data_IF_814661935467
#
_entry.id   IF_814661935467
#
_cell.length_a   1.000
_cell.length_b   1.000
_cell.length_c   1.000
_cell.angle_alpha   90.00
_cell.angle_beta   90.00
_cell.angle_gamma   90.00
#
_symmetry.space_group_name_H-M   'P 1'
#
loop_
_entity.id
_entity.type
_entity.pdbx_description
1 polymer ?
#
# COMPACT_ATOMS: atom_id res chain seq x y z
N UNK A 1 -121.92 -95.93 11.81
CA UNK A 1 -121.25 -97.71 11.26
C UNK A 1 -120.22 -97.66 11.76
N UNK A 2 -119.17 -97.68 12.66
CA UNK A 2 -118.63 -99.34 12.92
C UNK A 2 -117.78 -99.86 12.07
N UNK A 3 -116.67 -100.05 12.85
CA UNK A 3 -116.61 -100.34 14.00
C UNK A 3 -114.46 -100.05 14.05
N UNK A 4 -113.58 -100.42 15.35
CA UNK A 4 -113.75 -101.02 16.28
C UNK A 4 -112.32 -100.88 16.73
N UNK A 5 -112.25 -100.54 18.07
CA UNK A 5 -111.95 -101.69 19.00
C UNK A 5 -110.33 -101.96 18.92
N UNK A 6 -109.47 -101.77 20.21
CA UNK A 6 -109.62 -102.01 21.43
C UNK A 6 -108.15 -102.07 21.83
N UNK A 7 -107.39 -101.88 23.08
CA UNK A 7 -107.73 -102.18 24.02
C UNK A 7 -107.73 -101.43 25.31
N UNK A 8 -107.90 -100.39 26.18
CA UNK A 8 -107.29 -100.43 27.59
C UNK A 8 -106.63 -101.48 28.76
N UNK A 9 -105.75 -101.28 29.35
CA UNK A 9 -105.92 -101.91 30.75
C UNK A 9 -104.58 -101.54 31.52
N UNK A 10 -104.43 -100.64 32.60
CA UNK A 10 -103.04 -100.38 33.24
C UNK A 10 -103.07 -99.41 34.87
N UNK A 11 -104.43 -99.45 35.15
CA UNK A 11 -104.20 -98.67 36.20
C UNK A 11 -103.12 -98.72 37.70
N UNK A 12 -102.59 -97.80 38.41
CA UNK A 12 -103.33 -97.37 39.75
C UNK A 12 -102.24 -96.16 40.12
N UNK A 13 -102.74 -95.18 40.74
CA UNK A 13 -102.66 -94.30 41.79
C UNK A 13 -100.80 -94.10 41.85
N UNK A 14 -100.49 -92.52 41.79
CA UNK A 14 -101.53 -91.02 42.28
C UNK A 14 -100.48 -89.87 42.55
N UNK A 15 -100.23 -88.85 42.31
CA UNK A 15 -99.82 -87.28 42.33
C UNK A 15 -99.31 -86.48 41.51
N UNK A 16 -100.64 -85.54 41.46
CA UNK A 16 -100.39 -83.99 40.83
C UNK A 16 -100.01 -83.53 42.22
N UNK A 17 -99.42 -82.02 41.59
CA UNK A 17 -99.81 -81.05 40.22
C UNK A 17 -98.21 -80.81 39.69
N UNK A 18 -98.30 -80.13 38.51
CA UNK A 18 -99.03 -79.28 37.59
C UNK A 18 -98.72 -78.96 36.80
N UNK A 19 -99.76 -79.21 35.35
CA UNK A 19 -99.84 -78.48 34.32
C UNK A 19 -98.50 -78.75 32.35
N UNK A 20 -98.74 -79.70 32.14
CA UNK A 20 -98.33 -79.51 30.62
C UNK A 20 -99.54 -79.93 29.71
N UNK A 21 -100.28 -78.77 29.15
CA UNK A 21 -100.85 -78.86 27.70
C UNK A 21 -101.19 -80.50 26.79
N UNK A 22 -101.99 -80.18 26.22
CA UNK A 22 -102.63 -80.40 24.77
C UNK A 22 -103.70 -80.30 24.85
N UNK A 23 -104.30 -79.51 23.63
CA UNK A 23 -104.35 -79.81 22.19
C UNK A 23 -105.48 -80.35 21.82
N UNK A 24 -106.38 -79.48 21.00
CA UNK A 24 -107.30 -80.03 19.97
C UNK A 24 -107.78 -79.11 19.10
N UNK A 25 -107.22 -78.17 18.07
CA UNK A 25 -106.98 -78.83 16.63
C UNK A 25 -108.14 -77.89 15.51
N UNK A 26 -107.65 -76.54 15.57
CA UNK A 26 -108.26 -75.63 14.09
C UNK A 26 -107.38 -75.64 13.03
N UNK A 27 -106.59 -76.53 12.17
CA UNK A 27 -105.94 -76.71 10.74
C UNK A 27 -105.86 -75.33 10.49
N UNK A 28 -105.12 -74.43 10.84
CA UNK A 28 -104.63 -72.76 9.84
C UNK A 28 -103.42 -73.58 9.44
N UNK A 29 -102.02 -73.39 8.81
CA UNK A 29 -101.15 -72.90 8.43
C UNK A 29 -100.59 -72.01 8.78
N UNK A 30 -99.10 -71.71 9.96
CA UNK A 30 -97.96 -71.49 9.29
C UNK A 30 -97.09 -71.34 10.57
N UNK A 31 -95.54 -72.30 10.09
CA UNK A 31 -95.06 -72.63 11.28
C UNK A 31 -94.13 -70.70 10.96
N UNK A 32 -93.98 -70.08 12.50
CA UNK A 32 -93.53 -69.03 12.36
C UNK A 32 -91.65 -69.35 13.00
N UNK A 33 -91.27 -69.68 11.99
CA UNK A 33 -89.52 -69.61 11.50
C UNK A 33 -89.58 -67.79 12.16
N UNK A 34 -88.90 -68.04 13.16
CA UNK A 34 -88.18 -66.58 12.94
C UNK A 34 -87.46 -66.44 12.03
N UNK A 35 -87.37 -66.11 10.83
CA UNK A 35 -86.69 -65.45 9.95
C UNK A 35 -85.83 -64.17 10.74
N UNK A 36 -84.94 -63.98 10.78
CA UNK A 36 -84.43 -63.15 11.42
C UNK A 36 -83.95 -61.83 9.63
N UNK A 37 -84.84 -60.43 9.18
CA UNK A 37 -84.74 -60.20 7.94
C UNK A 37 -83.27 -60.17 7.42
N UNK A 38 -82.74 -61.25 6.38
CA UNK A 38 -81.52 -61.02 6.18
C UNK A 38 -81.38 -59.82 4.95
N UNK A 39 -80.29 -59.06 5.19
CA UNK A 39 -80.53 -57.78 4.76
C UNK A 39 -79.73 -58.11 3.58
N UNK A 40 -80.36 -57.51 2.47
CA UNK A 40 -80.24 -57.77 0.80
C UNK A 40 -78.76 -57.32 0.54
N UNK A 41 -77.96 -58.52 0.32
CA UNK A 41 -76.43 -58.22 0.38
C UNK A 41 -76.24 -57.85 -1.15
N UNK A 42 -75.98 -56.72 -1.39
CA UNK A 42 -75.49 -56.08 -2.73
C UNK A 42 -74.11 -56.01 -2.40
N UNK A 43 -73.43 -57.36 -2.64
CA UNK A 43 -72.02 -57.04 -3.60
C UNK A 43 -72.43 -57.56 -4.86
N UNK A 44 -71.57 -57.22 -5.91
CA UNK A 44 -70.69 -57.89 -6.73
C UNK A 44 -69.20 -59.05 -7.23
N UNK A 45 -70.28 -60.48 -6.69
CA UNK A 45 -68.97 -61.26 -6.77
C UNK A 45 -69.06 -61.95 -8.53
N UNK A 46 -67.90 -62.37 -8.94
CA UNK A 46 -67.03 -62.51 -10.24
C UNK A 46 -65.85 -63.80 -9.79
N UNK A 47 -66.56 -65.00 -9.42
CA UNK A 47 -65.22 -65.86 -9.87
C UNK A 47 -64.82 -66.49 -10.94
N UNK A 48 -63.89 -67.17 -10.42
CA UNK A 48 -63.17 -67.31 -11.86
C UNK A 48 -63.28 -68.98 -11.76
N UNK A 49 -64.51 -69.63 -12.93
CA UNK A 49 -64.99 -70.86 -13.16
C UNK A 49 -63.69 -71.53 -13.51
N UNK A 50 -62.71 -71.66 -12.78
CA UNK A 50 -61.64 -73.65 -13.57
C UNK A 50 -62.11 -74.50 -12.47
N UNK A 51 -63.52 -74.82 -11.99
CA UNK A 51 -64.18 -75.86 -12.22
C UNK A 51 -63.84 -77.21 -10.95
N UNK A 52 -62.67 -76.46 -9.84
CA UNK A 52 -61.93 -77.72 -9.11
C UNK A 52 -61.39 -76.69 -7.88
N UNK A 53 -61.88 -76.92 -6.99
CA UNK A 53 -61.50 -76.06 -5.16
C UNK A 53 -62.06 -75.29 -4.78
N UNK A 54 -62.76 -75.41 -3.78
CA UNK A 54 -63.97 -74.48 -3.15
C UNK A 54 -63.43 -73.26 -2.40
N UNK A 55 -62.36 -72.60 -3.17
CA UNK A 55 -62.17 -71.18 -2.91
C UNK A 55 -63.29 -70.21 -3.28
N UNK A 56 -64.36 -70.02 -2.76
CA UNK A 56 -65.55 -68.74 -2.86
C UNK A 56 -64.99 -67.27 -2.71
N UNK A 57 -65.34 -66.39 -3.59
CA UNK A 57 -65.01 -65.10 -3.40
C UNK A 57 -65.77 -64.44 -1.95
N UNK A 58 -65.40 -64.02 -1.19
CA UNK A 58 -66.25 -63.54 -0.15
C UNK A 58 -66.72 -61.91 0.05
N UNK A 59 -67.53 -61.26 -0.70
CA UNK A 59 -68.54 -60.17 -0.25
C UNK A 59 -69.13 -59.95 0.51
N UNK A 60 -69.14 -60.18 2.18
CA UNK A 60 -69.53 -60.43 3.28
C UNK A 60 -69.57 -60.02 4.80
N UNK A 61 -69.34 -58.15 4.80
CA UNK A 61 -68.88 -57.82 5.81
C UNK A 61 -70.00 -56.76 5.34
N UNK A 62 -70.50 -56.08 4.72
CA UNK A 62 -70.56 -54.93 4.40
C UNK A 62 -71.41 -54.21 2.85
N UNK A 63 -72.03 -53.03 3.42
CA UNK A 63 -72.81 -52.34 2.16
C UNK A 63 -72.41 -52.02 1.04
N UNK A 64 -72.32 -52.72 -0.13
CA UNK A 64 -72.01 -52.18 -1.45
C UNK A 64 -70.85 -52.41 -1.92
N UNK A 65 -70.27 -53.56 -1.34
CA UNK A 65 -68.97 -54.03 -1.67
C UNK A 65 -68.93 -55.08 -2.88
N UNK A 66 -67.81 -55.26 -3.39
CA UNK A 66 -66.96 -55.75 -4.91
C UNK A 66 -66.05 -56.90 -4.31
N UNK A 67 -66.02 -58.09 -4.38
CA UNK A 67 -65.24 -59.17 -4.36
C UNK A 67 -65.26 -59.79 -5.99
N UNK A 68 -63.97 -60.04 -6.59
CA UNK A 68 -64.05 -60.19 -7.77
C UNK A 68 -62.63 -61.82 -7.81
N UNK A 69 -62.62 -62.85 -7.97
CA UNK A 69 -61.41 -63.75 -7.70
C UNK A 69 -61.06 -64.54 -6.91
N UNK A 70 -60.62 -65.84 -6.95
CA UNK A 70 -60.17 -66.92 -6.14
C UNK A 70 -59.84 -66.43 -4.90
N UNK A 71 -60.78 -66.73 -3.74
CA UNK A 71 -60.75 -66.03 -2.46
C UNK A 71 -60.76 -64.88 -1.95
N UNK A 72 -60.77 -64.02 -3.06
CA UNK A 72 -60.94 -62.25 -2.98
C UNK A 72 -61.93 -61.82 -1.67
N UNK A 73 -61.45 -60.84 -0.59
CA UNK A 73 -62.16 -60.97 0.26
C UNK A 73 -62.52 -59.40 0.73
N UNK A 74 -63.24 -59.20 0.77
CA UNK A 74 -64.32 -57.59 0.67
C UNK A 74 -64.93 -57.71 2.18
N UNK A 75 -64.33 -56.87 3.51
CA UNK A 75 -65.46 -57.20 4.23
C UNK A 75 -65.78 -55.68 4.68
N UNK A 76 -64.94 -54.78 4.22
CA UNK A 76 -65.58 -53.10 4.85
C UNK A 76 -66.64 -52.42 4.32
N UNK A 77 -67.21 -51.75 4.54
CA UNK A 77 -68.05 -50.58 3.88
C UNK A 77 -67.81 -50.07 2.32
N UNK A 78 -68.42 -49.99 1.94
CA UNK A 78 -67.83 -49.69 0.28
C UNK A 78 -66.90 -50.25 -0.10
N UNK A 79 -65.94 -51.23 0.16
CA UNK A 79 -64.61 -51.86 -0.26
C UNK A 79 -64.90 -52.65 -1.59
N UNK A 80 -63.42 -52.59 -1.86
CA UNK A 80 -63.17 -53.20 -3.65
C UNK A 80 -62.91 -54.39 -3.66
N UNK A 81 -62.62 -55.58 -3.52
CA UNK A 81 -61.12 -56.62 -3.83
C UNK A 81 -61.20 -57.49 -4.95
N UNK A 82 -60.04 -57.12 -5.90
CA UNK A 82 -60.63 -57.69 -7.00
C UNK A 82 -58.73 -58.45 -7.43
N UNK A 83 -58.86 -59.30 -7.64
CA UNK A 83 -57.51 -60.64 -7.87
C UNK A 83 -57.31 -61.82 -6.74
N UNK A 84 -56.78 -62.87 -7.43
CA UNK A 84 -56.96 -64.57 -6.61
C UNK A 84 -56.37 -63.64 -5.08
N UNK A 85 -56.89 -64.09 -3.74
CA UNK A 85 -56.53 -63.54 -2.86
C UNK A 85 -56.43 -62.32 -2.56
N UNK A 86 -57.15 -61.25 -2.90
CA UNK A 86 -57.03 -60.14 -2.77
C UNK A 86 -58.01 -59.93 -1.26
N UNK A 87 -57.52 -59.08 -0.38
CA UNK A 87 -58.04 -58.31 1.01
C UNK A 87 -58.48 -56.90 1.01
N UNK A 88 -59.79 -56.67 0.54
CA UNK A 88 -60.29 -55.46 1.55
C UNK A 88 -61.07 -55.45 2.59
N UNK A 89 -59.86 -55.01 3.49
CA UNK A 89 -60.58 -55.50 5.01
C UNK A 89 -61.74 -54.43 5.81
N UNK A 90 -60.63 -53.36 5.41
CA UNK A 90 -61.37 -51.99 6.45
C UNK A 90 -62.63 -51.36 5.31
N UNK A 91 -63.26 -50.12 6.29
CA UNK A 91 -64.11 -49.18 5.69
C UNK A 91 -63.38 -48.37 4.37
N UNK A 92 -63.95 -48.38 2.90
CA UNK A 92 -63.56 -47.41 2.12
C UNK A 92 -62.39 -47.99 1.23
N UNK A 93 -61.95 -49.23 1.79
CA UNK A 93 -60.59 -49.95 1.19
C UNK A 93 -60.78 -50.52 -0.35
N UNK A 94 -59.72 -50.15 -0.55
CA UNK A 94 -59.64 -51.47 -2.65
C UNK A 94 -58.44 -52.05 -2.29
N UNK A 95 -58.34 -53.03 -2.99
CA UNK A 95 -57.60 -54.06 -2.75
C UNK A 95 -57.66 -54.76 -4.50
N UNK A 96 -56.74 -54.49 -4.87
CA UNK A 96 -56.61 -54.70 -6.62
C UNK A 96 -55.02 -55.15 -6.90
N UNK A 97 -55.29 -56.70 -7.15
CA UNK A 97 -53.92 -57.41 -7.02
C UNK A 97 -53.88 -58.90 -6.68
N UNK A 98 -53.09 -59.78 -7.02
CA UNK A 98 -53.22 -61.20 -6.38
C UNK A 98 -52.16 -60.98 -5.00
N UNK A 99 -52.94 -61.40 -3.82
CA UNK A 99 -52.20 -60.82 -2.57
C UNK A 99 -52.67 -59.49 -2.22
N UNK A 100 -53.29 -58.57 -2.80
CA UNK A 100 -53.40 -57.15 -2.40
C UNK A 100 -53.83 -57.36 -1.19
N UNK A 101 -53.65 -56.35 -0.14
CA UNK A 101 -54.37 -56.31 1.20
C UNK A 101 -54.30 -54.44 1.61
N UNK A 102 -56.02 -54.38 2.04
CA UNK A 102 -56.13 -53.02 2.31
C UNK A 102 -56.84 -53.23 3.52
N UNK A 103 -56.32 -52.27 4.61
CA UNK A 103 -56.97 -51.88 6.08
C UNK A 103 -56.88 -52.84 6.65
N UNK A 104 -56.13 -54.44 7.04
CA UNK A 104 -56.47 -55.47 7.43
C UNK A 104 -55.48 -56.52 7.44
N UNK A 105 -55.51 -57.64 8.29
CA UNK A 105 -54.45 -58.70 8.07
C UNK A 105 -55.58 -59.53 7.47
N UNK A 106 -54.80 -60.33 5.44
CA UNK A 106 -55.74 -61.21 5.45
C UNK A 106 -54.91 -62.20 4.75
N UNK A 107 -55.09 -63.29 4.98
CA UNK A 107 -54.23 -64.77 4.84
C UNK A 107 -54.87 -65.84 4.16
N UNK A 108 -55.14 -65.74 2.80
CA UNK A 108 -55.94 -67.05 2.56
C UNK A 108 -55.66 -68.41 2.78
N UNK A 109 -54.15 -68.98 3.44
CA UNK A 109 -54.43 -69.99 3.61
C UNK A 109 -53.55 -70.46 4.70
N UNK A 110 -54.05 -69.64 5.75
CA UNK A 110 -53.99 -70.25 7.33
C UNK A 110 -54.13 -69.66 8.67
N UNK A 111 -55.09 -67.92 8.24
CA UNK A 111 -54.31 -67.57 9.16
C UNK A 111 -55.81 -66.84 9.82
N UNK A 112 -56.53 -66.24 11.15
CA UNK A 112 -57.61 -65.33 10.52
C UNK A 112 -57.56 -64.09 9.97
N UNK A 113 -58.57 -63.99 9.20
CA UNK A 113 -58.35 -62.44 9.09
C UNK A 113 -58.43 -61.18 10.20
N UNK A 114 -57.63 -60.25 10.48
CA UNK A 114 -57.91 -59.35 11.12
C UNK A 114 -58.24 -58.42 10.41
N UNK A 115 -59.16 -57.81 10.84
CA UNK A 115 -59.77 -56.26 10.55
C UNK A 115 -58.89 -55.93 11.58
N UNK A 116 -58.06 -54.69 11.19
CA UNK A 116 -57.42 -53.51 12.06
C UNK A 116 -58.25 -52.41 12.32
N UNK A 117 -59.54 -51.95 11.36
CA UNK A 117 -60.40 -50.72 11.14
C UNK A 117 -59.43 -49.76 10.70
N UNK A 118 -58.61 -50.22 9.74
CA UNK A 118 -57.70 -48.85 9.03
C UNK A 118 -58.27 -48.55 7.46
N UNK A 119 -59.43 -47.65 7.91
CA UNK A 119 -60.32 -46.90 6.87
C UNK A 119 -59.82 -46.52 5.72
N UNK A 120 -60.51 -46.42 4.90
CA UNK A 120 -59.59 -45.39 3.45
C UNK A 120 -58.34 -45.95 3.02
N UNK A 121 -57.91 -47.10 2.51
CA UNK A 121 -56.47 -47.87 2.51
C UNK A 121 -56.84 -47.99 0.94
N UNK A 122 -55.75 -47.97 0.19
CA UNK A 122 -55.89 -48.47 -1.37
C UNK A 122 -54.79 -48.99 -1.35
N UNK A 123 -54.70 -50.73 -2.00
CA UNK A 123 -53.54 -51.42 -2.26
C UNK A 123 -53.31 -52.23 -3.35
N UNK A 124 -52.57 -51.62 -4.77
CA UNK A 124 -53.02 -51.54 -6.13
C UNK A 124 -51.44 -52.31 -6.59
N UNK A 125 -51.69 -53.67 -6.79
CA UNK A 125 -50.37 -54.34 -7.06
C UNK A 125 -50.16 -55.65 -6.78
N UNK A 126 -49.18 -56.52 -7.24
CA UNK A 126 -49.64 -58.04 -6.41
C UNK A 126 -48.74 -57.93 -5.29
N UNK A 127 -49.39 -58.30 -4.17
CA UNK A 127 -48.69 -58.33 -2.69
C UNK A 127 -48.67 -56.94 -2.35
N UNK A 128 -49.58 -55.69 -3.06
CA UNK A 128 -49.17 -54.44 -1.89
C UNK A 128 -50.27 -54.63 -1.11
N UNK A 129 -49.56 -53.85 -0.18
CA UNK A 129 -50.21 -53.52 1.33
C UNK A 129 -50.07 -52.56 1.96
N UNK A 130 -51.36 -52.21 1.93
CA UNK A 130 -52.03 -50.61 2.80
C UNK A 130 -52.75 -50.67 4.00
N UNK A 131 -52.10 -49.49 5.07
CA UNK A 131 -52.86 -50.33 6.42
C UNK A 131 -52.72 -51.89 6.55
N UNK A 132 -52.19 -52.53 6.66
CA UNK A 132 -51.80 -54.24 6.82
C UNK A 132 -50.89 -54.19 7.93
N UNK A 133 -51.40 -55.27 8.60
CA UNK A 133 -50.46 -55.76 9.72
C UNK A 133 -50.14 -55.26 11.48
N UNK A 134 -51.10 -54.55 11.45
CA UNK A 134 -51.40 -53.34 12.18
C UNK A 134 -52.35 -52.49 12.31
N UNK A 135 -52.70 -52.18 13.86
CA UNK A 135 -53.52 -50.43 13.92
C UNK A 135 -53.22 -49.36 13.80
N UNK A 136 -53.58 -48.58 13.18
CA UNK A 136 -53.30 -46.76 13.23
C UNK A 136 -52.73 -46.94 11.45
N UNK A 137 -52.73 -47.29 10.85
CA UNK A 137 -52.76 -47.91 9.19
C UNK A 137 -53.38 -47.10 8.33
N UNK A 138 -54.58 -46.30 8.41
CA UNK A 138 -55.59 -45.27 8.13
C UNK A 138 -55.09 -44.51 6.86
N UNK A 139 -55.67 -44.31 6.14
CA UNK A 139 -55.35 -43.55 4.50
C UNK A 139 -54.67 -44.00 3.88
N UNK A 140 -53.74 -44.95 3.83
CA UNK A 140 -52.40 -45.08 3.86
C UNK A 140 -52.51 -46.05 1.89
N UNK A 141 -51.81 -45.53 0.86
CA UNK A 141 -52.08 -46.01 -0.46
C UNK A 141 -50.73 -46.41 -0.49
N UNK A 142 -50.39 -47.87 -1.21
CA UNK A 142 -49.79 -48.82 -1.83
C UNK A 142 -49.80 -49.27 -3.02
N UNK A 143 -49.44 -48.25 -4.16
CA UNK A 143 -49.79 -48.93 -5.22
C UNK A 143 -48.15 -49.31 -6.01
N UNK A 144 -48.21 -50.85 -6.75
CA UNK A 144 -47.33 -51.23 -7.08
C UNK A 144 -47.02 -52.51 -6.46
N UNK A 145 -46.16 -53.84 -7.45
CA UNK A 145 -46.04 -54.72 -6.67
C UNK A 145 -45.30 -55.16 -5.17
N UNK A 146 -45.54 -55.64 -4.35
CA UNK A 146 -45.37 -55.70 -2.97
C UNK A 146 -44.91 -54.07 -2.69
N UNK A 147 -45.66 -53.33 -2.82
CA UNK A 147 -45.21 -51.99 -2.16
C UNK A 147 -46.26 -51.98 -1.10
N UNK A 148 -45.46 -51.35 0.00
CA UNK A 148 -46.00 -51.24 1.88
C UNK A 148 -46.02 -49.81 2.06
N UNK A 149 -47.11 -49.32 2.14
CA UNK A 149 -48.06 -48.49 2.91
C UNK A 149 -48.40 -48.60 3.99
N UNK A 150 -47.66 -48.64 5.52
CA UNK A 150 -48.60 -49.49 6.63
C UNK A 150 -48.79 -48.37 7.84
N UNK A 151 -48.42 -47.73 7.63
CA UNK A 151 -48.90 -46.27 8.54
C UNK A 151 -49.62 -45.21 8.62
N UNK A 152 -49.63 -44.58 9.07
CA UNK A 152 -50.85 -43.16 9.32
C UNK A 152 -51.07 -42.65 8.46
N UNK A 153 -51.49 -42.32 7.05
CA UNK A 153 -51.37 -41.61 6.16
C UNK A 153 -50.02 -41.64 5.13
N UNK A 154 -49.54 -42.65 5.16
CA UNK A 154 -48.48 -43.18 4.59
C UNK A 154 -48.83 -43.76 2.93
N UNK A 155 -47.74 -43.26 2.23
CA UNK A 155 -47.60 -43.61 0.47
C UNK A 155 -46.53 -44.16 0.27
N UNK A 156 -47.14 -45.18 -0.72
CA UNK A 156 -45.92 -45.62 -1.31
C UNK A 156 -46.23 -46.39 -2.99
N UNK A 157 -46.00 -45.62 -3.87
CA UNK A 157 -45.75 -45.51 -4.98
C UNK A 157 -44.54 -46.19 -5.68
N UNK A 158 -44.65 -47.71 -6.75
CA UNK A 158 -43.77 -48.08 -7.11
C UNK A 158 -43.84 -49.25 -6.64
N UNK A 159 -42.83 -50.43 -7.40
CA UNK A 159 -42.55 -51.70 -7.01
C UNK A 159 -41.33 -52.11 -5.69
N UNK A 160 -41.68 -52.70 -4.79
CA UNK A 160 -40.91 -52.49 -3.76
C UNK A 160 -41.18 -51.15 -2.55
N UNK A 161 -41.63 -50.47 -3.54
CA UNK A 161 -41.88 -48.68 -2.39
C UNK A 161 -42.47 -48.81 -0.93
N UNK A 162 -41.91 -48.40 -0.11
CA UNK A 162 -42.20 -48.76 1.57
C UNK A 162 -42.15 -47.53 2.05
N UNK A 163 -42.98 -46.90 3.00
CA UNK A 163 -43.67 -46.05 3.23
C UNK A 163 -44.41 -46.87 4.61
N UNK A 164 -43.35 -46.72 6.06
CA UNK A 164 -43.72 -47.36 7.40
C UNK A 164 -43.54 -46.55 8.28
N UNK A 165 -43.86 -44.99 8.11
CA UNK A 165 -43.76 -44.00 9.32
C UNK A 165 -44.60 -43.21 8.54
N UNK A 166 -45.44 -42.44 10.27
CA UNK A 166 -46.39 -41.54 9.61
C UNK A 166 -46.83 -40.94 8.81
N UNK A 167 -47.75 -40.33 7.91
CA UNK A 167 -47.28 -38.79 7.36
C UNK A 167 -45.94 -39.47 6.14
N UNK A 168 -45.48 -40.27 6.01
CA UNK A 168 -44.91 -40.67 5.22
C UNK A 168 -44.90 -40.77 3.39
N UNK A 169 -44.34 -40.44 2.99
CA UNK A 169 -44.47 -40.52 1.42
C UNK A 169 -43.31 -41.56 0.43
N UNK A 170 -43.02 -42.60 -0.15
CA UNK A 170 -42.04 -42.95 -1.09
C UNK A 170 -42.35 -43.26 -2.05
N UNK A 171 -41.68 -42.45 -2.83
CA UNK A 171 -42.12 -42.18 -4.77
C UNK A 171 -40.86 -42.94 -5.72
N UNK A 172 -41.22 -44.23 -6.42
CA UNK A 172 -39.99 -44.78 -6.58
C UNK A 172 -39.90 -46.34 -6.29
N UNK A 173 -39.60 -46.98 -7.54
CA UNK A 173 -39.94 -48.47 -6.86
C UNK A 173 -38.52 -49.12 -6.05
N UNK A 174 -38.75 -49.45 -5.45
CA UNK A 174 -37.63 -49.45 -3.94
C UNK A 174 -37.37 -48.43 -2.99
N UNK A 175 -37.93 -47.73 -3.57
CA UNK A 175 -38.20 -46.52 -2.11
C UNK A 175 -38.31 -46.69 -1.08
N UNK A 176 -37.53 -45.98 0.04
CA UNK A 176 -37.89 -46.37 1.64
C UNK A 176 -37.62 -45.28 1.86
N UNK A 177 -39.21 -44.75 2.65
CA UNK A 177 -39.81 -44.07 3.38
C UNK A 177 -38.86 -44.17 4.79
N UNK A 178 -37.96 -43.48 5.53
CA UNK A 178 -37.16 -43.84 6.85
C UNK A 178 -37.98 -43.32 7.77
N UNK A 179 -38.08 -41.94 7.98
CA UNK A 179 -38.54 -40.97 8.98
C UNK A 179 -40.18 -40.60 8.47
N UNK A 180 -40.88 -40.32 9.52
CA UNK A 180 -42.20 -39.68 9.84
C UNK A 180 -41.95 -38.39 9.15
N UNK A 181 -43.24 -37.76 8.32
CA UNK A 181 -43.30 -36.59 7.38
C UNK A 181 -41.86 -36.27 6.66
N UNK A 182 -41.78 -37.43 5.78
CA UNK A 182 -40.59 -37.43 5.03
C UNK A 182 -41.71 -38.02 3.35
N UNK A 183 -40.83 -36.80 3.01
CA UNK A 183 -41.62 -37.75 1.35
C UNK A 183 -40.02 -37.62 0.08
N UNK A 184 -39.69 -39.45 0.61
CA UNK A 184 -38.65 -39.72 -0.22
C UNK A 184 -38.72 -40.41 -1.42
N UNK A 185 -38.09 -39.11 -2.52
CA UNK A 185 -38.18 -39.20 -4.02
C UNK A 185 -37.10 -39.92 -4.53
N UNK A 186 -37.37 -41.21 -5.01
CA UNK A 186 -36.08 -42.10 -5.56
C UNK A 186 -35.30 -42.38 -4.64
N UNK A 187 -33.89 -42.85 -5.50
CA UNK A 187 -32.56 -43.63 -4.50
C UNK A 187 -31.30 -42.87 -5.21
N UNK A 188 -30.26 -43.51 -4.66
CA UNK A 188 -28.94 -42.86 -5.19
C UNK A 188 -28.84 -43.45 -6.19
N UNK A 189 -29.17 -43.86 -7.27
CA UNK A 189 -29.29 -43.88 -8.37
C UNK A 189 -30.09 -43.47 -9.53
N UNK A 190 -30.68 -42.45 -9.11
CA UNK A 190 -31.71 -41.50 -9.61
C UNK A 190 -31.18 -40.65 -10.20
N UNK A 191 -31.95 -39.89 -11.14
CA UNK A 191 -31.49 -38.25 -11.06
C UNK A 191 -32.97 -37.78 -11.40
N UNK A 192 -33.07 -36.11 -11.19
CA UNK A 192 -34.19 -35.55 -11.45
C UNK A 192 -34.39 -34.64 -12.01
N UNK A 193 -35.71 -34.17 -12.68
CA UNK A 193 -35.46 -33.12 -13.71
C UNK A 193 -37.00 -32.41 -12.97
N UNK A 194 -36.93 -31.43 -12.62
CA UNK A 194 -38.07 -30.38 -12.30
C UNK A 194 -38.46 -29.13 -13.15
N UNK A 195 -38.83 -29.48 -14.63
CA UNK A 195 -38.68 -28.75 -15.78
C UNK A 195 -39.44 -27.00 -15.42
N UNK A 196 -40.27 -27.26 -14.32
CA UNK A 196 -40.80 -26.08 -13.73
C UNK A 196 -40.27 -24.87 -13.13
N UNK A 197 -38.91 -25.72 -12.46
CA UNK A 197 -37.90 -24.74 -11.62
C UNK A 197 -37.50 -23.18 -12.89
N UNK A 198 -37.25 -24.13 -13.74
CA UNK A 198 -36.62 -22.64 -14.32
C UNK A 198 -37.52 -21.84 -15.40
N UNK A 199 -38.85 -21.90 -15.09
CA UNK A 199 -40.25 -21.21 -15.96
C UNK A 199 -40.07 -19.97 -15.06
N UNK A 200 -40.70 -18.96 -15.76
CA UNK A 200 -41.18 -17.70 -15.72
C UNK A 200 -41.83 -17.76 -14.63
N UNK A 201 -42.73 -18.17 -15.14
CA UNK A 201 -44.04 -18.72 -14.01
C UNK A 201 -43.32 -18.85 -13.03
N UNK A 202 -42.59 -19.49 -12.08
CA UNK A 202 -42.19 -20.34 -10.77
C UNK A 202 -41.42 -18.60 -10.80
N UNK A 203 -40.94 -18.27 -11.64
CA UNK A 203 -40.06 -16.86 -11.47
C UNK A 203 -40.84 -15.61 -10.87
N UNK A 204 -42.19 -15.96 -11.37
CA UNK A 204 -43.10 -14.89 -10.76
C UNK A 204 -43.98 -14.77 -9.62
N UNK A 205 -43.84 -16.12 -9.55
CA UNK A 205 -44.61 -16.58 -7.82
C UNK A 205 -43.74 -16.39 -6.87
N UNK A 206 -42.78 -16.50 -7.11
CA UNK A 206 -41.21 -15.74 -5.38
C UNK A 206 -41.64 -14.72 -5.00
N UNK A 207 -41.98 -14.82 -3.86
CA UNK A 207 -42.21 -13.35 -2.86
C UNK A 207 -41.01 -13.22 -2.01
N UNK A 208 -40.88 -12.04 -1.31
CA UNK A 208 -39.78 -12.00 -0.46
C UNK A 208 -38.50 -12.01 -0.61
N UNK A 209 -37.34 -12.67 0.00
CA UNK A 209 -36.08 -12.41 -0.11
C UNK A 209 -36.00 -14.60 -0.91
N UNK A 210 -35.20 -14.55 -2.06
CA UNK A 210 -34.69 -15.67 -2.71
C UNK A 210 -33.63 -16.31 -1.68
N UNK A 211 -33.41 -17.63 -1.66
CA UNK A 211 -32.25 -18.40 -1.07
C UNK A 211 -32.04 -19.49 -1.82
N UNK A 212 -30.50 -19.88 -1.86
CA UNK A 212 -30.15 -21.10 -2.75
C UNK A 212 -30.84 -22.45 -1.78
N UNK A 213 -31.41 -23.69 -2.74
CA UNK A 213 -31.87 -24.80 -1.97
C UNK A 213 -30.01 -25.06 -2.06
N UNK A 214 -29.98 -25.93 -0.70
CA UNK A 214 -29.03 -26.96 -0.26
C UNK A 214 -29.12 -27.88 -0.37
N UNK A 215 -28.17 -29.07 -0.52
CA UNK A 215 -28.78 -30.52 -0.30
C UNK A 215 -27.23 -30.92 1.12
N UNK A 216 -27.50 -31.95 1.97
CA UNK A 216 -26.62 -32.70 2.52
C UNK A 216 -26.17 -33.71 1.43
N UNK A 217 -25.64 -34.73 1.82
CA UNK A 217 -25.05 -35.86 1.63
C UNK A 217 -26.12 -37.18 1.67
N UNK A 218 -27.15 -36.80 1.99
CA UNK A 218 -28.36 -37.55 2.55
C UNK A 218 -29.20 -37.66 1.40
N UNK A 219 -29.06 -35.71 0.91
CA UNK A 219 -30.43 -35.77 -0.04
C UNK A 219 -31.65 -34.86 0.65
N UNK A 220 -30.83 -34.70 1.56
CA UNK A 220 -32.08 -33.34 2.50
C UNK A 220 -32.19 -32.27 1.65
N UNK A 221 -32.94 -31.49 1.10
CA UNK A 221 -33.16 -29.87 1.12
C UNK A 221 -33.79 -28.98 2.05
N UNK A 222 -33.03 -27.91 1.83
CA UNK A 222 -32.82 -26.94 2.82
C UNK A 222 -32.47 -25.59 1.86
N UNK A 223 -33.15 -24.36 2.51
CA UNK A 223 -32.75 -23.10 2.02
C UNK A 223 -31.28 -22.39 2.49
N UNK A 224 -30.77 -21.61 1.60
CA UNK A 224 -29.61 -21.63 2.30
C UNK A 224 -29.82 -20.25 3.86
N UNK A 225 -28.91 -19.84 4.51
CA UNK A 225 -29.03 -18.57 5.48
C UNK A 225 -28.75 -17.42 4.82
N UNK A 226 -28.06 -17.90 3.39
CA UNK A 226 -27.73 -16.77 2.77
C UNK A 226 -28.39 -16.25 1.95
N UNK A 227 -28.84 -14.69 1.84
CA UNK A 227 -29.64 -13.48 0.78
C UNK A 227 -28.88 -13.59 -0.51
N UNK A 228 -29.20 -13.70 -1.55
CA UNK A 228 -28.58 -13.42 -2.66
C UNK A 228 -28.45 -12.11 -2.97
N UNK A 229 -29.18 -11.33 -2.24
CA UNK A 229 -29.58 -9.93 -2.60
C UNK A 229 -28.43 -8.97 -2.31
N UNK A 230 -27.89 -9.78 -1.23
CA UNK A 230 -26.38 -8.92 -0.75
C UNK A 230 -25.38 -8.93 -1.54
N UNK A 231 -25.27 -10.07 -2.44
CA UNK A 231 -24.39 -9.69 -3.73
C UNK A 231 -24.67 -8.91 -4.68
N UNK A 232 -25.92 -8.34 -4.53
CA UNK A 232 -26.19 -7.49 -6.10
C UNK A 232 -25.38 -6.05 -5.93
N UNK A 233 -24.51 -5.45 -4.48
CA UNK A 233 -23.45 -4.26 -4.67
C UNK A 233 -21.85 -4.60 -4.98
N UNK A 234 -21.94 -6.23 -5.15
CA UNK A 234 -20.30 -6.75 -5.14
C UNK A 234 -19.54 -6.42 -6.70
N UNK A 235 -20.41 -6.46 -7.48
CA UNK A 235 -20.06 -5.82 -8.97
C UNK A 235 -19.72 -4.54 -8.84
N UNK A 236 -20.64 -3.62 -8.23
CA UNK A 236 -20.18 -2.30 -8.06
C UNK A 236 -18.71 -1.63 -7.11
N UNK A 237 -18.39 -2.41 -6.17
CA UNK A 237 -17.52 -2.37 -5.43
C UNK A 237 -16.08 -2.75 -6.18
N UNK A 238 -16.38 -4.16 -7.33
CA UNK A 238 -15.51 -4.65 -7.61
C UNK A 238 -14.95 -3.11 -8.61
N UNK A 239 -15.72 -2.67 -9.24
CA UNK A 239 -15.24 -1.65 -10.69
C UNK A 239 -14.78 -0.44 -9.29
N UNK A 240 -15.63 -0.06 -8.60
CA UNK A 240 -14.71 0.96 -8.08
C UNK A 240 -13.41 0.84 -7.52
N UNK A 241 -13.15 -0.60 -6.99
CA UNK A 241 -11.64 -1.01 -6.86
C UNK A 241 -10.70 -1.10 -8.06
N UNK A 242 -11.06 -1.52 -9.03
CA UNK A 242 -10.64 -1.15 -10.04
C UNK A 242 -10.30 0.09 -10.51
N UNK A 243 -10.99 1.71 -10.47
CA UNK A 243 -10.32 3.08 -10.67
C UNK A 243 -9.44 3.32 -10.00
N UNK A 244 -9.88 3.05 -8.71
CA UNK A 244 -8.45 3.24 -7.59
C UNK A 244 -7.44 2.33 -7.56
N UNK A 245 -7.21 1.25 -8.19
CA UNK A 245 -6.17 0.98 -8.47
C UNK A 245 -5.45 1.49 -9.90
N UNK A 246 -6.22 2.06 -10.81
CA UNK A 246 -5.57 2.41 -12.27
C UNK A 246 -5.49 4.01 -11.93
N UNK A 247 -5.86 4.71 -10.64
CA UNK A 247 -5.13 5.94 -10.23
C UNK A 247 -4.07 6.00 -9.42
N UNK A 248 -3.94 5.02 -8.71
CA UNK A 248 -2.93 4.47 -7.78
C UNK A 248 -1.73 4.42 -8.93
N UNK A 249 -1.78 3.29 -10.04
CA UNK A 249 -0.43 2.95 -10.80
C UNK A 249 -0.28 4.01 -11.47
N UNK A 250 -1.46 5.43 -12.31
CA UNK A 250 -0.65 6.33 -12.94
C UNK A 250 -0.39 7.25 -11.72
N UNK A 251 -0.86 7.26 -10.42
CA UNK A 251 0.26 8.20 -9.40
C UNK A 251 1.49 7.51 -9.32
N UNK A 252 1.73 6.31 -9.57
CA UNK A 252 3.13 5.47 -9.05
C UNK A 252 4.07 6.34 -10.18
N UNK A 253 3.46 5.40 -11.77
CA UNK A 253 4.06 6.38 -12.47
C UNK A 253 4.68 8.01 -12.94
N UNK A 254 4.10 8.58 -12.23
CA UNK A 254 4.04 10.09 -12.07
C UNK A 254 5.28 10.26 -10.98
N UNK A 255 5.37 9.58 -9.93
CA UNK A 255 6.43 9.76 -9.03
C UNK A 255 7.38 9.08 -9.53
N UNK A 256 8.05 7.37 -10.32
CA UNK A 256 8.68 7.40 -10.89
C UNK A 256 9.30 7.93 -11.82
N UNK A 257 8.61 8.55 -12.89
CA UNK A 257 9.29 9.97 -13.18
C UNK A 257 9.84 10.92 -13.16
N UNK A 258 9.25 11.64 -11.65
CA UNK A 258 10.12 12.53 -11.15
C UNK A 258 11.13 12.25 -10.43
N UNK A 259 11.32 10.98 -9.79
CA UNK A 259 12.29 10.18 -8.85
C UNK A 259 13.39 10.36 -9.88
N UNK A 260 13.08 9.62 -11.18
CA UNK A 260 14.24 9.47 -11.92
C UNK A 260 14.73 11.16 -12.47
N UNK A 261 14.13 12.12 -13.30
CA UNK A 261 14.26 13.31 -13.02
C UNK A 261 15.45 14.03 -12.02
N UNK A 262 14.74 13.82 -10.44
CA UNK A 262 15.56 14.03 -9.89
C UNK A 262 16.82 13.65 -9.45
N UNK A 263 16.92 12.39 -10.01
CA UNK A 263 18.33 11.80 -10.01
C UNK A 263 19.82 11.92 -10.75
N UNK A 264 18.70 12.25 -12.30
CA UNK A 264 19.37 13.05 -13.35
C UNK A 264 20.26 14.03 -12.61
N UNK A 265 19.14 15.36 -12.07
CA UNK A 265 19.72 16.69 -11.37
C UNK A 265 20.39 16.22 -10.65
N UNK A 266 20.77 15.74 -9.44
CA UNK A 266 21.76 15.43 -8.69
C UNK A 266 22.83 15.07 -9.30
N UNK A 267 23.18 14.25 -10.44
CA UNK A 267 24.10 13.81 -10.74
C UNK A 267 24.78 14.76 -11.83
N UNK A 268 24.06 16.11 -12.46
CA UNK A 268 24.64 17.13 -13.02
C UNK A 268 25.23 18.12 -11.47
N UNK A 269 23.95 18.46 -11.00
CA UNK A 269 24.86 19.24 -9.55
C UNK A 269 26.46 18.39 -8.94
N UNK A 270 26.36 17.19 -8.83
CA UNK A 270 27.86 16.70 -8.84
C UNK A 270 28.97 16.95 -9.65
N UNK A 271 28.67 16.98 -10.73
CA UNK A 271 29.53 17.69 -11.95
C UNK A 271 29.61 18.83 -11.68
N UNK A 272 28.96 19.87 -11.59
CA UNK A 272 29.06 21.16 -11.37
C UNK A 272 29.65 21.76 -9.86
N UNK A 273 29.58 20.58 -8.88
CA UNK A 273 30.00 21.01 -7.46
C UNK A 273 31.95 20.32 -7.75
N UNK A 274 32.57 18.95 -8.85
CA UNK A 274 33.48 18.56 -8.92
C UNK A 274 34.29 19.79 -9.90
N UNK A 275 33.61 20.16 -10.63
CA UNK A 275 34.46 21.43 -11.79
C UNK A 275 34.17 22.34 -10.04
N UNK A 276 33.66 23.01 -9.81
CA UNK A 276 34.35 24.31 -8.85
C UNK A 276 34.74 24.09 -7.89
N UNK A 277 34.66 22.37 -7.30
CA UNK A 277 36.02 22.18 -6.74
C UNK A 277 37.36 21.96 -7.51
N UNK A 278 37.35 22.13 -8.57
CA UNK A 278 38.81 21.76 -9.69
C UNK A 278 39.23 22.93 -9.42
N UNK A 279 38.06 24.21 -9.88
CA UNK A 279 38.38 25.83 -10.24
C UNK A 279 38.89 26.29 -8.73
N UNK A 280 38.76 25.78 -7.56
CA UNK A 280 38.66 26.75 -6.31
C UNK A 280 40.31 26.01 -5.92
N UNK A 281 40.39 24.51 -6.66
CA UNK A 281 42.02 24.27 -6.61
C UNK A 281 43.28 24.88 -7.43
N UNK A 282 42.81 25.29 -8.96
CA UNK A 282 43.57 26.11 -9.81
C UNK A 282 43.72 27.80 -8.72
N UNK A 283 42.64 28.20 -8.47
CA UNK A 283 42.77 29.70 -7.47
C UNK A 283 43.82 29.91 -6.57
N UNK A 284 43.65 28.60 -6.08
CA UNK A 284 44.45 28.60 -4.63
C UNK A 284 45.76 28.58 -4.78
N UNK A 285 46.40 27.60 -5.81
CA UNK A 285 47.45 27.64 -6.85
C UNK A 285 48.45 28.65 -7.11
N UNK A 286 47.11 29.64 -7.84
CA UNK A 286 47.77 30.42 -8.49
C UNK A 286 47.70 32.22 -7.15
N UNK A 287 46.88 32.35 -6.17
CA UNK A 287 47.12 32.93 -4.95
C UNK A 287 48.01 32.69 -4.18
N UNK A 288 48.25 31.27 -4.31
CA UNK A 288 50.06 31.09 -3.59
C UNK A 288 50.97 31.41 -4.53
N UNK A 289 51.28 31.32 -6.14
CA UNK A 289 52.01 31.87 -6.59
C UNK A 289 52.12 33.57 -7.06
N UNK A 290 50.67 34.00 -6.44
CA UNK A 290 50.52 35.25 -6.34
C UNK A 290 51.79 35.85 -5.06
N UNK A 291 51.61 36.07 -3.80
CA UNK A 291 51.98 35.44 -2.98
C UNK A 291 53.56 35.45 -2.62
N UNK A 292 53.91 34.64 -3.29
CA UNK A 292 55.67 34.03 -3.80
C UNK A 292 56.18 35.31 -4.22
N UNK A 293 55.32 36.04 -5.31
CA UNK A 293 56.02 36.98 -6.37
C UNK A 293 55.60 38.23 -5.65
N UNK A 294 54.86 38.74 -5.26
CA UNK A 294 54.75 39.94 -3.67
C UNK A 294 55.96 39.97 -3.07
N UNK A 295 56.41 38.48 -2.23
CA UNK A 295 57.47 38.67 -1.28
C UNK A 295 58.62 38.75 -2.06
N UNK A 296 59.06 38.23 -3.10
CA UNK A 296 59.78 38.76 -4.12
C UNK A 296 60.08 39.93 -4.52
N UNK A 297 59.24 41.04 -4.64
CA UNK A 297 59.34 42.26 -5.33
C UNK A 297 59.25 43.01 -3.74
N UNK A 298 58.82 42.45 -2.46
CA UNK A 298 58.73 43.39 -1.29
C UNK A 298 60.69 43.11 -1.14
N UNK A 299 60.94 42.46 -1.43
CA UNK A 299 62.84 42.30 -1.12
C UNK A 299 63.51 42.94 -2.35
N UNK A 300 62.65 42.69 -3.49
CA UNK A 300 63.54 43.89 -4.16
C UNK A 300 63.35 45.14 -4.01
N UNK A 301 62.38 45.20 -3.32
CA UNK A 301 62.04 47.07 -2.93
C UNK A 301 63.39 47.53 -1.97
N UNK A 302 63.02 46.52 -0.94
CA UNK A 302 63.91 47.04 0.15
C UNK A 302 65.10 46.67 0.28
N UNK A 303 65.67 46.01 -1.01
CA UNK A 303 67.20 46.03 -1.51
C UNK A 303 67.39 47.39 -2.36
N UNK A 304 66.66 48.14 -3.08
CA UNK A 304 66.76 49.18 -3.97
C UNK A 304 66.31 50.26 -2.48
N UNK A 305 65.91 50.29 -1.23
CA UNK A 305 65.70 51.53 -0.96
C UNK A 305 66.78 51.51 0.07
N UNK A 306 67.71 50.14 0.52
CA UNK A 306 69.04 50.58 0.41
C UNK A 306 69.87 50.98 -0.33
N UNK A 307 70.30 50.38 -1.45
CA UNK A 307 70.82 50.94 -2.51
C UNK A 307 70.64 52.20 -2.17
N UNK A 308 69.60 53.21 -2.56
CA UNK A 308 68.87 54.71 -2.77
C UNK A 308 69.79 55.46 -1.77
N UNK A 309 69.46 54.49 -0.25
CA UNK A 309 70.07 55.29 0.74
C UNK A 309 71.14 55.22 1.05
N UNK A 310 71.89 54.43 0.62
CA UNK A 310 73.37 54.32 0.12
C UNK A 310 73.73 55.32 -0.71
N UNK A 311 72.80 55.18 -1.68
CA UNK A 311 73.46 56.25 -2.49
C UNK A 311 73.59 58.21 -2.23
N UNK A 312 72.17 58.29 -1.27
CA UNK A 312 71.76 59.42 -0.41
C UNK A 312 72.99 59.97 0.29
N UNK A 313 73.82 59.48 0.85
CA UNK A 313 74.42 59.02 1.92
C UNK A 313 75.87 59.34 0.77
N UNK A 314 76.24 58.97 -0.32
CA UNK A 314 77.13 59.06 -0.75
C UNK A 314 77.06 60.22 -1.67
N UNK A 315 76.23 60.76 -1.58
CA UNK A 315 76.29 62.37 -2.61
C UNK A 315 76.21 63.51 -1.50
N UNK A 316 75.76 63.54 0.19
CA UNK A 316 75.94 64.23 0.72
C UNK A 316 77.21 63.89 1.40
N UNK A 317 78.50 62.80 1.42
CA UNK A 317 79.16 63.20 1.19
C UNK A 317 80.25 64.28 0.04
N UNK A 318 79.55 63.07 -1.06
CA UNK A 318 80.37 64.51 -2.46
C UNK A 318 80.55 66.10 -2.19
N UNK A 319 78.98 65.99 -1.84
CA UNK A 319 78.53 67.45 -1.53
C UNK A 319 79.50 67.84 -0.23
N UNK A 320 79.50 67.50 0.52
CA UNK A 320 81.18 67.98 1.51
C UNK A 320 82.11 68.38 0.93
N UNK A 321 82.62 67.07 0.57
CA UNK A 321 83.59 67.00 -0.17
C UNK A 321 84.10 68.71 -1.50
N UNK A 322 82.89 68.61 -2.22
CA UNK A 322 82.74 69.92 -2.76
C UNK A 322 82.69 71.11 -2.34
N UNK A 323 82.32 71.31 -0.94
CA UNK A 323 82.11 72.56 -0.40
C UNK A 323 83.50 72.66 0.16
N UNK A 324 84.19 71.79 0.83
CA UNK A 324 85.45 71.58 1.36
C UNK A 324 86.67 72.24 0.49
N UNK A 325 86.29 72.00 -0.71
CA UNK A 325 87.07 72.03 -2.08
C UNK A 325 86.48 73.94 -2.42
N UNK A 326 86.08 74.06 -2.66
CA UNK A 326 85.02 75.64 -2.51
C UNK A 326 85.80 76.47 -1.27
N UNK A 327 85.42 75.93 -0.43
CA UNK A 327 86.24 77.25 0.69
C UNK A 327 88.00 77.25 0.76
N UNK A 328 88.67 75.99 0.17
CA UNK A 328 90.02 76.31 -0.39
C UNK A 328 90.50 76.90 -1.33
N UNK A 329 89.13 76.85 -2.15
CA UNK A 329 89.13 77.11 -3.52
C UNK A 329 89.48 79.57 -3.13
N UNK A 330 88.46 79.48 -2.23
CA UNK A 330 88.18 80.60 -2.00
C UNK A 330 89.25 81.56 -1.01
N UNK A 331 89.95 80.67 -0.26
CA UNK A 331 91.27 80.96 0.57
C UNK A 331 92.71 80.83 -0.10
N UNK A 332 92.25 80.21 -1.18
CA UNK A 332 93.35 80.48 -2.30
C UNK A 332 93.45 81.94 -2.90
N UNK A 333 92.17 82.39 -3.23
CA UNK A 333 91.60 83.65 -3.86
C UNK A 333 91.76 84.58 -3.15
N UNK A 334 91.89 84.11 -1.65
CA UNK A 334 91.69 85.50 -1.01
C UNK A 334 93.76 85.82 -0.53
N UNK A 335 94.39 84.88 -0.60
CA UNK A 335 96.19 84.53 -0.72
C UNK A 335 96.28 85.52 -1.80
N UNK A 336 95.68 84.91 -3.60
CA UNK A 336 96.26 85.61 -4.13
C UNK A 336 96.16 86.86 -4.73
N UNK A 337 94.93 87.93 -3.98
CA UNK A 337 94.86 88.66 -3.81
C UNK A 337 95.24 89.76 -2.67
N UNK A 338 96.04 89.11 -1.74
CA UNK A 338 96.06 89.19 -0.80
C UNK A 338 98.09 89.65 -0.95
N UNK A 339 98.54 88.57 -1.87
CA UNK A 339 100.02 88.34 -2.57
C UNK A 339 99.72 89.93 -3.52
N UNK A 340 98.85 90.11 -4.31
CA UNK A 340 99.11 90.86 -5.27
C UNK A 340 99.30 92.31 -4.92
N UNK A 341 98.00 92.03 -3.57
CA UNK A 341 97.44 93.60 -2.75
C UNK A 341 99.27 94.09 -2.42
N UNK A 342 100.46 93.12 -1.46
CA UNK A 342 101.34 93.13 -0.97
C UNK A 342 102.35 93.28 -2.06
N UNK A 343 102.68 92.81 -3.21
CA UNK A 343 103.04 92.85 -3.97
C UNK A 343 103.42 94.14 -5.02
N UNK A 344 102.00 94.82 -4.86
CA UNK A 344 101.86 96.33 -5.35
C UNK A 344 101.95 97.57 -4.74
N UNK A 345 101.79 97.22 -3.47
CA UNK A 345 102.00 97.62 -1.85
C UNK A 345 103.61 98.33 -1.79
N UNK A 346 104.20 97.00 -2.71
CA UNK A 346 105.79 97.10 -2.34
C UNK A 346 106.15 98.31 -3.30
N UNK A 347 105.62 97.62 -4.78
CA UNK A 347 106.09 98.49 -5.70
C UNK A 347 105.63 99.85 -5.48
N UNK A 348 104.90 100.24 -4.95
CA UNK A 348 104.05 101.71 -4.32
C UNK A 348 105.30 102.45 -3.49
N UNK A 349 106.02 101.85 -2.72
CA UNK A 349 107.00 102.01 -1.68
C UNK A 349 108.04 102.45 -2.65
N UNK A 350 108.76 101.71 -3.61
CA UNK A 350 109.77 101.30 -4.48
C UNK A 350 109.67 102.84 -5.42
N UNK A 351 108.30 103.25 -5.54
CA UNK A 351 107.84 104.38 -6.37
C UNK A 351 108.19 105.61 -5.58
N UNK A 352 107.75 105.75 -4.42
CA UNK A 352 107.61 106.79 -3.69
C UNK A 352 108.97 106.89 -3.27
N UNK A 353 109.89 106.23 -2.82
CA UNK A 353 111.02 106.13 -2.52
C UNK A 353 112.49 106.66 -3.70
N UNK A 354 111.72 105.95 -5.06
CA UNK A 354 112.38 106.05 -6.45
C UNK A 354 112.82 107.91 -6.94
N UNK A 355 111.00 108.65 -6.33
CA UNK A 355 110.78 109.81 -6.71
C UNK A 355 111.50 110.95 -5.60
N UNK A 356 112.56 109.71 -4.34
CA UNK A 356 112.96 111.47 -3.52
C UNK A 356 114.27 112.27 -4.32
N UNK A 357 114.26 113.26 -4.73
CA UNK A 357 115.10 113.96 -4.85
C UNK A 357 115.90 114.83 -3.45
N UNK A 358 117.18 115.04 -3.77
CA UNK A 358 118.02 115.53 -2.82
C UNK A 358 119.14 116.69 -3.20
N UNK A 359 119.30 117.98 -2.43
CA UNK A 359 119.85 119.21 -2.72
C UNK A 359 121.69 118.14 -3.02
N UNK A 360 121.84 118.74 -4.29
CA UNK A 360 123.33 118.33 -4.64
C UNK A 360 124.41 119.31 -4.08
N UNK A 361 124.01 120.35 -4.21
CA UNK A 361 125.55 121.14 -2.93
C UNK A 361 126.11 120.43 -2.04
N UNK A 362 127.55 120.72 -1.99
CA UNK A 362 128.21 120.19 -0.48
C UNK A 362 127.78 120.73 0.30
N UNK A 363 128.26 120.17 1.41
CA UNK A 363 127.75 120.15 2.88
C UNK A 363 126.44 120.92 3.53
N UNK A 364 125.17 119.99 2.68
CA UNK A 364 123.85 119.82 2.73
C UNK A 364 123.70 118.89 3.35
N UNK A 365 122.17 118.69 3.87
CA UNK A 365 121.63 118.15 4.98
C UNK A 365 120.29 118.11 4.09
N UNK A 366 119.72 117.38 3.19
CA UNK A 366 118.23 117.79 2.64
C UNK A 366 117.38 116.02 3.06
N UNK A 367 116.31 116.90 3.45
CA UNK A 367 115.34 116.45 3.16
C UNK A 367 114.20 116.63 2.12
N UNK A 368 114.04 114.72 1.93
CA UNK A 368 112.86 114.64 0.80
C UNK A 368 111.78 113.54 1.24
N UNK A 369 110.65 114.22 0.65
CA UNK A 369 109.53 113.61 0.79
C UNK A 369 109.01 112.79 -0.78
N UNK A 370 108.97 111.94 -0.71
CA UNK A 370 108.10 110.86 -1.67
C UNK A 370 106.88 110.06 -1.50
N UNK A 371 105.65 110.48 -2.95
CA UNK A 371 104.69 109.69 -2.92
C UNK A 371 104.47 108.70 -3.94
N UNK A 372 104.53 107.43 -3.84
CA UNK A 372 103.96 106.38 -4.83
C UNK A 372 102.85 106.36 -5.21
N UNK A 373 102.20 106.16 -6.19
CA UNK A 373 100.32 105.19 -6.27
C UNK A 373 101.07 103.91 -7.14
N UNK A 374 100.50 103.10 -6.52
CA UNK A 374 100.46 102.27 -8.00
C UNK A 374 99.42 101.16 -7.87
N UNK A 375 98.39 100.96 -8.70
CA UNK A 375 97.29 100.31 -8.88
C UNK A 375 96.52 100.19 -8.02
N UNK A 376 95.97 101.48 -6.80
CA UNK A 376 95.41 101.87 -6.37
C UNK A 376 95.95 101.32 -4.37
N UNK A 377 97.53 101.06 -4.38
CA UNK A 377 98.01 100.70 -3.17
C UNK A 377 98.82 102.16 -2.92
N UNK A 378 99.15 102.48 -2.25
CA UNK A 378 99.94 104.08 -2.04
C UNK A 378 101.16 103.50 -1.37
N UNK A 379 101.69 104.43 -1.59
CA UNK A 379 103.25 104.28 -0.27
C UNK A 379 103.91 106.23 -0.19
N UNK A 380 104.18 106.15 1.13
CA UNK A 380 105.37 107.40 1.29
C UNK A 380 106.15 106.55 2.02
N UNK A 381 107.36 107.24 0.95
CA UNK A 381 108.86 107.72 1.61
C UNK A 381 109.69 108.97 2.61
N UNK A 382 110.01 108.77 3.27
CA UNK A 382 110.59 110.36 4.15
C UNK A 382 112.32 109.60 3.65
N UNK A 383 113.03 110.38 3.31
CA UNK A 383 114.53 110.08 3.22
C UNK A 383 115.43 111.74 3.66
N UNK A 384 116.91 111.03 4.08
CA UNK A 384 117.61 112.21 4.27
C UNK A 384 119.27 111.93 3.76
N UNK A 385 119.53 112.57 2.76
CA UNK A 385 120.30 113.09 1.71
C UNK A 385 121.65 113.90 2.32
N UNK A 386 122.82 113.71 2.38
CA UNK A 386 123.90 114.05 2.53
C UNK A 386 125.07 114.22 1.87
N UNK A 387 125.29 115.42 1.23
CA UNK A 387 126.78 115.57 0.07
C UNK A 387 127.77 116.22 1.10
N UNK A 388 128.79 115.26 1.58
CA UNK A 388 130.03 115.88 2.44
C UNK A 388 130.80 115.59 1.48
N UNK A 389 131.13 115.77 0.27
CA UNK A 389 131.91 116.16 -0.59
C UNK A 389 131.47 116.38 -2.25
N UNK A 390 132.11 116.73 -3.11
CA UNK A 390 131.87 117.16 -4.42
C UNK A 390 131.52 115.58 -4.88
N UNK A 391 131.98 114.39 -4.35
CA UNK A 391 132.11 113.19 -5.14
C UNK A 391 131.92 112.21 -4.72
N UNK A 392 130.51 112.48 -3.43
CA UNK A 392 130.46 111.27 -2.78
C UNK A 392 129.07 111.67 -1.88
N UNK A 393 128.03 111.20 -2.31
CA UNK A 393 127.06 111.01 -1.72
C UNK A 393 126.42 109.82 -1.07
N UNK A 394 125.48 110.28 0.26
CA UNK A 394 124.71 109.33 0.81
C UNK A 394 123.17 109.63 0.71
N UNK A 395 122.50 108.69 0.82
CA UNK A 395 120.86 108.58 1.13
C UNK A 395 120.38 107.54 1.77
N UNK A 396 119.48 107.90 2.51
CA UNK A 396 119.10 106.97 3.22
C UNK A 396 117.37 107.42 3.57
N UNK A 397 116.37 106.05 3.26
CA UNK A 397 114.89 106.51 3.00
C UNK A 397 114.31 105.57 3.84
N UNK A 398 113.25 106.01 4.34
CA UNK A 398 112.31 105.21 5.61
C UNK A 398 111.12 105.30 4.39
N UNK A 399 109.93 104.06 4.34
CA UNK A 399 109.06 104.23 3.47
C UNK A 399 107.80 103.45 3.75
N UNK A 400 107.03 103.62 3.96
CA UNK A 400 105.84 103.31 4.54
C UNK A 400 104.62 102.96 3.51
N UNK A 401 103.56 102.03 3.25
CA UNK A 401 102.25 102.10 2.80
C UNK A 401 101.16 102.60 3.53
N UNK A 402 100.17 103.08 3.02
CA UNK A 402 98.86 104.13 3.74
C UNK A 402 97.96 103.01 4.24
N UNK A 403 98.21 101.99 3.67
CA UNK A 403 96.88 101.30 3.61
C UNK A 403 96.91 100.17 4.04
N UNK A 404 98.17 98.77 4.27
CA UNK A 404 98.89 98.20 4.91
C UNK A 404 99.63 98.22 5.88
N UNK A 405 99.91 98.85 6.38
CA UNK A 405 100.80 99.12 7.28
C UNK A 405 102.41 98.38 6.67
N UNK A 406 102.62 97.64 5.73
CA UNK A 406 103.91 97.53 5.50
C UNK A 406 104.94 98.36 5.60
N UNK A 407 106.14 98.16 5.71
CA UNK A 407 107.72 99.57 6.23
C UNK A 407 108.89 99.01 5.26
N UNK A 408 109.10 99.60 4.70
CA UNK A 408 110.41 99.15 4.12
C UNK A 408 111.51 100.36 3.99
N UNK A 409 112.96 99.81 4.47
CA UNK A 409 114.04 100.91 4.18
C UNK A 409 115.07 100.76 3.29
N UNK A 410 115.70 102.09 3.05
CA UNK A 410 116.53 101.83 1.32
C UNK A 410 117.59 102.94 2.06
N UNK A 411 118.81 101.68 1.27
CA UNK A 411 120.24 102.78 1.93
C UNK A 411 121.35 102.75 0.64
N UNK A 412 121.38 104.30 -0.27
CA UNK A 412 121.96 104.57 -1.43
C UNK A 412 123.48 105.14 -1.44
N UNK A 413 124.35 104.89 -1.69
CA UNK A 413 125.96 105.57 -1.75
C UNK A 413 125.79 105.79 -2.88
N UNK A 414 126.67 106.81 -3.70
CA UNK A 414 126.75 107.33 -4.96
C UNK A 414 128.36 108.24 -5.07
N UNK A 415 129.09 107.59 -6.08
CA UNK A 415 130.86 108.44 -6.33
C UNK A 415 129.99 108.91 -7.69
N UNK A 416 130.94 110.51 -7.53
CA UNK A 416 131.05 110.74 -8.80
C UNK A 416 132.26 110.85 -9.54
N UNK A 417 132.80 110.37 -10.96
CA UNK A 417 134.35 109.82 -11.53
C UNK A 417 134.68 110.94 -12.05
N UNK A 418 134.31 112.27 -12.44
CA UNK A 418 135.04 112.96 -13.21
C UNK A 418 134.94 114.53 -13.28
#
# INVERSE_FOLDING_TARGET
>A
MSAARAVFDGLASSQVPALGTAVMVAIAATGFVAFTPGAARAGVICSDFNGVDGGAAYAGGSTRSTACGYFANSNGDFSTAMGDSAGAIADNSVALGYLANAGGYYDPYGSPTINYENSNTTAIGAGAQAGARGAGGSNATAIGASAKARALNSTALGAGATALQDNSMAIGAGVTATRENQVMLGTGSNTYTLAGITSQASTAAQAGPTYLVTTDAGGNLAASTFDVATLTNLPAQVAQNGIAIADLNSTVSSHTTQITTNTAELADHEKRIANNTSQISTNTQELANHETRITNNTNEIADLDTRVTTNTANITQLDGRVGALEAGLQGLDDQISENRTEARAGTALALATAGLRYDDRPGKLSLAGGFGNFKGQSGLALGLGYNPSLDFRLNAALSATTNRGDVGVSLGASWTLN
#
